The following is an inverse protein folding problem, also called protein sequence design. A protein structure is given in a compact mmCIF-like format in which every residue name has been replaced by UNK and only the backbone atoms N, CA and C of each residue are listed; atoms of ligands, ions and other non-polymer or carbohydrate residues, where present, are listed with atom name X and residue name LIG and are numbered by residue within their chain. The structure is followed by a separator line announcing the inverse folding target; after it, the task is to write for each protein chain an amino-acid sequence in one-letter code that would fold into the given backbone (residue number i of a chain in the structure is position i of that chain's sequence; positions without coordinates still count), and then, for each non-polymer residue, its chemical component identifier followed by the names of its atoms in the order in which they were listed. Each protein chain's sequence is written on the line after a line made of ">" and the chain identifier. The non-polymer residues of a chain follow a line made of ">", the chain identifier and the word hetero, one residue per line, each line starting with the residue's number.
data_IF_484962664608
#
_entry.id   IF_484962664608
#
_cell.length_a   1.000
_cell.length_b   1.000
_cell.length_c   1.000
_cell.angle_alpha   90.00
_cell.angle_beta   90.00
_cell.angle_gamma   90.00
#
_symmetry.space_group_name_H-M   'P 1'
#
loop_
_entity.id
_entity.type
_entity.pdbx_description
1 polymer ?
#
# COMPACT_ATOMS: atom_id res chain seq x y z
N UNK A 1 -1.96 11.10 17.77
CA UNK A 1 -1.38 10.28 18.58
C UNK A 1 -0.63 9.15 18.01
N UNK A 2 0.42 9.23 19.21
CA UNK A 2 2.04 8.73 18.94
C UNK A 2 1.68 6.71 18.49
N UNK A 3 1.84 6.05 17.29
CA UNK A 3 2.11 4.86 17.42
C UNK A 3 3.04 4.26 18.26
N UNK A 4 2.81 3.00 18.94
CA UNK A 4 4.25 2.83 19.79
C UNK A 4 5.02 1.60 19.45
N UNK A 5 6.07 2.07 19.38
CA UNK A 5 7.49 1.84 18.69
C UNK A 5 7.20 0.06 17.48
N UNK A 6 6.51 -0.49 18.38
CA UNK A 6 6.95 -2.22 17.62
C UNK A 6 5.46 -2.32 16.54
N UNK A 7 4.78 -1.28 16.37
CA UNK A 7 3.92 -1.09 15.10
C UNK A 7 4.58 -1.10 14.25
N UNK A 8 5.35 0.90 14.89
CA UNK A 8 6.40 1.17 13.93
C UNK A 8 6.92 0.40 13.21
N UNK A 9 8.08 -0.24 13.88
CA UNK A 9 9.07 -1.70 13.47
C UNK A 9 9.12 -2.31 12.05
N UNK A 10 6.71 -2.92 12.88
CA UNK A 10 6.43 -3.41 11.43
C UNK A 10 5.95 -2.76 10.32
N UNK A 11 5.70 -1.52 10.64
CA UNK A 11 5.04 -1.00 9.81
C UNK A 11 6.70 -0.77 8.61
N UNK A 12 7.52 -0.75 9.47
CA UNK A 12 8.82 -0.23 8.78
C UNK A 12 9.27 -1.64 7.66
N UNK A 13 9.07 -2.38 8.19
CA UNK A 13 9.79 -3.80 7.64
C UNK A 13 8.71 -4.07 6.73
N UNK A 14 7.59 -4.21 6.78
CA UNK A 14 6.52 -4.61 5.69
C UNK A 14 6.18 -3.60 5.03
N UNK A 15 6.09 -2.43 5.09
CA UNK A 15 6.08 -1.16 3.64
C UNK A 15 6.65 -0.65 3.42
N UNK A 16 7.13 0.24 4.37
CA UNK A 16 8.80 1.30 3.93
C UNK A 16 9.89 0.83 3.35
N UNK A 17 10.52 -0.27 4.01
CA UNK A 17 11.40 -1.16 3.55
C UNK A 17 11.15 -1.33 1.89
N UNK A 18 10.14 -2.00 1.59
CA UNK A 18 9.26 -2.17 0.07
C UNK A 18 9.38 -1.34 -0.59
N UNK A 19 9.10 0.13 -0.29
CA UNK A 19 8.89 0.78 -1.23
C UNK A 19 10.34 1.65 -1.17
N UNK A 20 11.32 1.68 -0.19
CA UNK A 20 12.63 1.68 -0.21
C UNK A 20 13.47 1.32 -1.05
N UNK A 21 13.53 -0.25 -1.38
CA UNK A 21 14.13 -0.62 -1.92
C UNK A 21 13.37 -1.07 -3.82
N UNK A 22 12.35 -0.34 -3.61
CA UNK A 22 11.96 -0.20 -5.03
C UNK A 22 12.45 0.51 -6.13
N UNK A 23 12.95 -0.35 -7.01
CA UNK A 23 13.24 0.41 -8.62
C UNK A 23 12.58 1.10 -9.14
N UNK A 24 11.02 0.75 -9.00
CA UNK A 24 9.92 1.01 -9.81
C UNK A 24 8.50 1.31 -9.02
N UNK A 25 8.26 2.44 -9.00
CA UNK A 25 6.77 2.71 -7.80
C UNK A 25 5.42 2.50 -9.38
N UNK A 26 4.60 2.30 -9.42
CA UNK A 26 3.58 2.64 -9.89
C UNK A 26 2.31 3.01 -9.06
N UNK A 27 0.82 4.04 -9.44
CA UNK A 27 0.26 4.29 -8.78
C UNK A 27 -0.84 3.46 -9.77
N UNK A 28 -1.56 2.66 -8.75
CA UNK A 28 -3.03 2.32 -10.39
C UNK A 28 -3.85 3.45 -9.87
N UNK A 29 -4.64 3.55 -11.60
CA UNK A 29 -5.35 4.53 -11.07
C UNK A 29 -6.76 4.12 -10.43
N UNK A 30 -7.66 5.01 -10.18
CA UNK A 30 -8.92 4.45 -8.99
C UNK A 30 -9.63 3.66 -9.93
N UNK A 31 -9.96 2.25 -9.37
CA UNK A 31 -10.27 0.77 -10.11
C UNK A 31 -11.57 0.84 -9.98
N UNK A 32 -12.04 1.64 -9.05
CA UNK A 32 -13.45 1.81 -8.09
C UNK A 32 -14.53 0.75 -8.43
N UNK A 33 -14.79 1.01 -10.00
CA UNK A 33 -15.85 0.04 -10.84
C UNK A 33 -15.24 -1.07 -11.32
N UNK A 34 -14.22 -1.78 -11.38
CA UNK A 34 -13.88 -2.91 -11.51
C UNK A 34 -13.31 -3.72 -10.63
N UNK A 35 -12.52 -3.07 -8.96
CA UNK A 35 -12.22 -3.49 -8.44
C UNK A 35 -13.14 -3.73 -7.15
N UNK A 36 -14.13 -4.42 -6.95
CA UNK A 36 -14.54 -4.53 -5.63
C UNK A 36 -13.76 -5.86 -5.46
N UNK A 37 -12.99 -5.14 -4.32
CA UNK A 37 -11.49 -5.77 -3.42
C UNK A 37 -12.81 -6.74 -2.04
N UNK A 38 -12.64 -8.21 -1.79
CA UNK A 38 -13.11 -9.01 -0.55
C UNK A 38 -12.76 -8.23 0.30
N UNK A 39 -12.13 -7.53 0.77
CA UNK A 39 -11.72 -6.33 2.33
C UNK A 39 -13.60 -5.59 1.93
N UNK A 40 -14.36 -5.54 1.27
CA UNK A 40 -15.45 -4.32 1.34
C UNK A 40 -15.49 -2.88 0.77
N UNK A 41 -16.34 -2.47 0.47
CA UNK A 41 -16.67 -0.89 0.17
C UNK A 41 -16.51 -0.30 1.24
N UNK A 42 -15.89 -0.47 2.52
CA UNK A 42 -16.24 0.24 3.68
C UNK A 42 -15.08 0.95 4.10
N UNK A 43 -14.04 0.37 3.81
CA UNK A 43 -12.11 0.96 4.26
C UNK A 43 -11.55 1.97 3.40
N UNK A 44 -12.30 2.58 3.20
CA UNK A 44 -12.09 4.37 2.67
C UNK A 44 -13.17 5.30 2.77
N UNK A 45 -12.28 6.29 3.28
CA UNK A 45 -13.06 7.63 3.03
C UNK A 45 -13.86 7.55 1.37
N UNK A 46 -14.36 9.46 1.42
CA UNK A 46 -14.71 9.29 -0.03
C UNK A 46 -13.56 9.61 -1.05
N UNK A 47 -12.32 10.17 -0.50
CA UNK A 47 -11.20 9.43 -1.44
C UNK A 47 -10.86 8.06 -1.93
N UNK A 48 -11.54 6.91 -1.15
CA UNK A 48 -11.05 5.62 -1.64
C UNK A 48 -9.82 5.02 -1.05
N UNK A 49 -9.36 4.34 -1.94
CA UNK A 49 -7.92 3.46 -1.32
C UNK A 49 -6.95 3.97 -2.48
N UNK A 50 -5.51 4.27 -1.28
CA UNK A 50 -4.47 4.67 -2.30
C UNK A 50 -3.61 3.54 -2.84
N UNK A 51 -3.40 2.73 -4.37
CA UNK A 51 -3.02 1.39 -4.68
C UNK A 51 -1.67 2.04 -4.95
N UNK A 52 -0.82 1.15 -4.76
CA UNK A 52 0.27 1.54 -5.51
C UNK A 52 1.36 0.33 -5.27
N UNK A 53 1.73 -0.51 -7.04
CA UNK A 53 2.66 -1.67 -7.00
C UNK A 53 4.14 -1.19 -7.26
N UNK A 54 4.34 -1.48 -6.26
CA UNK A 54 5.87 -1.57 -5.91
C UNK A 54 6.81 -2.53 -6.40
N UNK A 55 7.92 -2.41 -7.41
CA UNK A 55 8.82 -3.37 -7.95
C UNK A 55 10.22 -3.10 -7.68
N UNK A 56 10.78 -4.48 -7.27
CA UNK A 56 12.22 -4.30 -6.41
C UNK A 56 13.17 -5.47 -7.85
N UNK A 57 13.70 -4.93 -8.64
CA UNK A 57 13.81 -5.36 -9.84
C UNK A 57 15.08 -6.43 -9.68
N UNK A 58 15.77 -5.52 -8.72
CA UNK A 58 17.14 -5.94 -8.09
C UNK A 58 17.18 -7.77 -7.40
N UNK A 59 15.80 -7.76 -6.26
CA UNK A 59 15.58 -8.42 -5.45
C UNK A 59 14.62 -9.93 -6.67
N UNK A 60 14.17 -8.85 -7.96
CA UNK A 60 12.63 -10.03 -8.27
C UNK A 60 11.67 -9.61 -7.42
N UNK A 61 11.45 -8.49 -6.72
CA UNK A 61 10.21 -8.72 -6.01
C UNK A 61 9.04 -7.72 -6.54
N UNK A 62 7.55 -7.82 -5.90
CA UNK A 62 6.58 -7.22 -6.30
C UNK A 62 5.57 -7.45 -5.40
N UNK A 63 5.25 -6.07 -4.50
CA UNK A 63 4.50 -5.82 -3.72
C UNK A 63 3.31 -4.76 -4.27
N UNK A 64 2.05 -5.29 -3.41
CA UNK A 64 1.10 -4.26 -3.78
C UNK A 64 1.08 -3.63 -2.17
N UNK A 65 0.99 -2.04 -2.49
CA UNK A 65 0.70 -1.42 -0.73
C UNK A 65 -0.86 -0.33 -1.02
N UNK A 66 -1.37 -0.40 -0.13
CA UNK A 66 -2.74 -0.10 -0.35
C UNK A 66 -3.12 0.73 0.97
N UNK A 67 -3.52 1.64 0.94
CA UNK A 67 -3.46 2.40 2.24
C UNK A 67 -5.10 3.13 1.86
N UNK A 68 -5.87 2.81 2.86
CA UNK A 68 -7.32 3.36 3.40
C UNK A 68 -6.72 5.48 3.84
N UNK A 69 -7.17 5.59 3.06
CA UNK A 69 -7.45 7.34 3.51
C UNK A 69 -8.26 7.46 4.61
N UNK A 70 -8.21 8.86 5.58
CA UNK A 70 -8.65 8.95 6.71
C UNK A 70 -9.53 10.55 6.48
#
# INVERSE_FOLDING_TARGET
>A
MSWPQAQREELDREVCAHIQRATVIYRLPDIRATAQHDWGDIVGGDAGFHEFVVIDRTAGELALVVASDD
#
